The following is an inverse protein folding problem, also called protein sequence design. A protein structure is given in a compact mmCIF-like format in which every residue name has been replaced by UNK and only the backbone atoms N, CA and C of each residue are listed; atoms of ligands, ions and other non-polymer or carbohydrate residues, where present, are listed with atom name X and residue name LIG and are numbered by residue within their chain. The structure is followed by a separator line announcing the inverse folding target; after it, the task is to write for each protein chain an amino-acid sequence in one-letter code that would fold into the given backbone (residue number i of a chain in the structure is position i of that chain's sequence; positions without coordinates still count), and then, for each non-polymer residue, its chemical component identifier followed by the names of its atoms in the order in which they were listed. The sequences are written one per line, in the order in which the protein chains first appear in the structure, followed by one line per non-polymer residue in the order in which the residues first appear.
data_IF_402487367053
#
_entry.id   IF_402487367053
#
_cell.length_a   1.000
_cell.length_b   1.000
_cell.length_c   1.000
_cell.angle_alpha   90.00
_cell.angle_beta   90.00
_cell.angle_gamma   90.00
#
_symmetry.space_group_name_H-M   'P 1'
#
loop_
_entity.id
_entity.type
_entity.pdbx_description
1 polymer ?
#
# COMPACT_ATOMS: atom_id res chain seq x y z
N UNK A 1 -21.64 0.42 11.25
CA UNK A 1 -21.30 -1.00 9.94
C UNK A 1 -20.87 -1.80 11.31
N UNK A 2 -20.43 -2.61 11.37
CA UNK A 2 -19.96 -3.85 12.80
C UNK A 2 -18.83 -4.97 11.90
N UNK A 3 -17.79 -4.26 11.93
CA UNK A 3 -16.19 -5.03 11.56
C UNK A 3 -15.98 -6.47 12.43
N UNK A 4 -15.53 -7.34 11.70
CA UNK A 4 -15.40 -8.82 12.39
C UNK A 4 -13.89 -9.31 12.10
N UNK A 5 -12.81 -9.55 12.67
CA UNK A 5 -11.86 -10.24 12.25
C UNK A 5 -11.68 -11.23 11.42
N UNK A 6 -11.45 -11.52 10.38
CA UNK A 6 -11.17 -12.16 9.08
C UNK A 6 -10.38 -13.54 9.82
N UNK A 7 -11.67 -15.19 9.68
CA UNK A 7 -11.58 -15.97 9.85
C UNK A 7 -10.02 -16.86 9.49
N UNK A 8 -9.42 -16.82 10.46
CA UNK A 8 -7.94 -17.95 10.04
C UNK A 8 -8.39 -18.82 8.82
N UNK A 9 -9.24 -19.06 8.95
CA UNK A 9 -9.17 -20.63 8.01
C UNK A 9 -9.30 -19.98 7.07
N UNK A 10 -10.28 -18.82 6.44
CA UNK A 10 -10.47 -18.45 5.07
C UNK A 10 -9.39 -18.36 4.10
N UNK A 11 -9.51 -18.27 2.72
CA UNK A 11 -8.29 -17.79 2.25
C UNK A 11 -7.98 -16.33 2.08
N UNK A 12 -6.96 -16.44 1.95
CA UNK A 12 -6.00 -14.95 2.28
C UNK A 12 -6.29 -14.13 1.15
N UNK A 13 -6.41 -13.08 1.56
CA UNK A 13 -7.67 -11.75 0.38
C UNK A 13 -6.27 -11.10 -0.28
N UNK A 14 -4.97 -11.47 0.22
CA UNK A 14 -4.29 -10.80 -0.83
C UNK A 14 -3.66 -11.82 -2.56
N UNK A 15 -4.84 -12.52 -2.41
CA UNK A 15 -4.68 -13.51 -3.81
C UNK A 15 -3.75 -14.74 -3.88
N UNK A 16 -2.57 -15.06 -2.36
CA UNK A 16 -2.06 -16.05 -3.12
C UNK A 16 -2.62 -17.63 -2.61
N UNK A 17 -3.59 -17.55 -2.33
CA UNK A 17 -4.47 -19.04 -2.50
C UNK A 17 -4.46 -19.51 -1.15
N UNK A 18 -3.38 -18.99 -0.42
CA UNK A 18 -3.14 -19.57 1.36
C UNK A 18 -4.28 -19.47 1.94
N UNK A 19 -4.13 -19.91 3.25
CA UNK A 19 -5.26 -19.93 4.23
C UNK A 19 -4.78 -18.73 4.90
N UNK A 20 -5.42 -17.76 5.72
CA UNK A 20 -5.06 -16.31 6.29
C UNK A 20 -4.05 -16.74 7.12
N UNK A 21 -4.43 -17.16 8.04
CA UNK A 21 -3.28 -18.04 9.21
C UNK A 21 -1.99 -18.53 8.80
N UNK A 22 -1.59 -18.58 7.89
CA UNK A 22 -0.68 -19.19 7.23
C UNK A 22 0.04 -18.32 6.32
N UNK A 23 -0.28 -16.92 5.62
CA UNK A 23 0.21 -15.80 5.26
C UNK A 23 0.14 -14.41 5.79
N UNK A 24 -0.95 -13.63 6.07
CA UNK A 24 -0.32 -12.31 5.88
C UNK A 24 -1.16 -12.59 7.48
N UNK A 25 -1.74 -13.36 8.19
CA UNK A 25 -2.67 -13.63 10.06
C UNK A 25 -1.30 -12.71 10.51
N UNK A 26 -0.01 -12.63 10.74
CA UNK A 26 0.94 -12.24 11.10
C UNK A 26 1.42 -10.96 11.00
N UNK A 27 1.15 -10.46 9.90
CA UNK A 27 1.65 -8.78 9.47
C UNK A 27 1.12 -8.29 10.64
N UNK A 28 1.77 -6.99 10.71
CA UNK A 28 1.74 -5.80 11.14
C UNK A 28 0.09 -5.13 10.89
N UNK A 29 -0.93 -5.98 10.26
CA UNK A 29 -2.47 -5.52 9.44
C UNK A 29 -2.88 -6.58 10.11
N UNK A 30 -4.36 -6.40 10.24
CA UNK A 30 -5.60 -7.34 10.10
C UNK A 30 -6.37 -7.34 8.64
N UNK A 31 -6.81 -8.30 8.37
CA UNK A 31 -7.96 -8.15 7.53
C UNK A 31 -9.23 -8.10 8.46
N UNK A 32 -10.63 -7.17 8.14
CA UNK A 32 -11.64 -7.08 8.76
C UNK A 32 -12.68 -7.63 8.02
N UNK A 33 -13.89 -8.13 8.28
CA UNK A 33 -14.76 -8.68 7.19
C UNK A 33 -16.17 -7.87 8.37
N UNK A 34 -17.04 -7.53 7.05
CA UNK A 34 -18.48 -6.67 7.41
C UNK A 34 -19.54 -7.62 7.27
N UNK A 35 -20.77 -7.41 7.44
CA UNK A 35 -21.99 -7.96 7.43
C UNK A 35 -22.55 -8.83 6.25
N UNK A 36 -22.01 -7.84 5.11
CA UNK A 36 -22.09 -7.93 3.71
C UNK A 36 -20.56 -8.57 2.67
N UNK A 37 -19.71 -9.39 3.86
CA UNK A 37 -18.63 -10.15 3.22
C UNK A 37 -17.42 -9.20 2.48
N UNK A 38 -17.35 -8.05 3.01
CA UNK A 38 -16.49 -6.79 2.01
C UNK A 38 -15.42 -6.77 2.85
N UNK A 39 -13.86 -7.19 2.49
CA UNK A 39 -13.35 -7.10 3.33
C UNK A 39 -12.64 -5.74 3.15
N UNK A 40 -12.06 -5.30 4.39
CA UNK A 40 -10.58 -3.99 4.66
C UNK A 40 -9.73 -4.42 5.12
N UNK A 41 -8.82 -4.07 5.37
CA UNK A 41 -7.55 -3.99 5.79
C UNK A 41 -7.55 -2.84 6.12
N UNK A 42 -7.40 -3.65 7.79
CA UNK A 42 -6.85 -2.25 9.37
C UNK A 42 -5.54 -2.13 9.10
N UNK A 43 -4.81 -1.22 9.18
CA UNK A 43 -3.79 -1.01 8.89
C UNK A 43 -3.20 0.51 10.31
N UNK A 44 -2.12 -0.03 11.20
CA UNK A 44 -1.89 1.04 11.76
C UNK A 44 -1.27 2.37 11.28
N UNK A 45 -1.96 3.51 11.93
CA UNK A 45 -1.38 5.02 11.28
C UNK A 45 -0.03 5.50 12.49
N UNK A 46 0.69 5.62 11.21
CA UNK A 46 1.83 6.48 11.94
C UNK A 46 1.21 7.53 13.06
N UNK A 47 2.00 7.77 14.27
CA UNK A 47 1.85 8.88 14.82
C UNK A 47 2.34 10.03 13.76
N UNK A 48 3.04 10.58 13.75
CA UNK A 48 3.02 11.51 12.37
C UNK A 48 2.13 11.75 11.49
N UNK A 49 1.39 10.89 11.02
CA UNK A 49 0.10 11.00 9.70
C UNK A 49 -0.74 11.35 10.87
N UNK A 50 -0.82 10.62 11.88
CA UNK A 50 -2.05 11.47 12.74
C UNK A 50 -2.23 12.69 13.39
N UNK A 51 -1.15 13.40 13.55
CA UNK A 51 -0.99 14.11 13.75
C UNK A 51 -0.97 15.24 12.45
N UNK A 52 -0.88 14.66 11.50
CA UNK A 52 -1.25 15.55 10.38
C UNK A 52 -2.90 15.26 9.42
N UNK A 53 -3.78 14.34 10.14
CA UNK A 53 -5.11 14.83 9.75
C UNK A 53 -6.14 15.38 10.26
N UNK A 54 -6.03 16.65 10.90
CA UNK A 54 -6.56 17.67 11.28
C UNK A 54 -6.67 18.42 10.31
N UNK A 55 -5.13 18.45 9.59
CA UNK A 55 -4.68 19.66 8.66
C UNK A 55 -5.74 19.25 7.26
N UNK A 56 -5.43 18.16 6.76
CA UNK A 56 -6.26 17.51 5.61
C UNK A 56 -7.53 17.67 5.77
N UNK A 57 -8.31 17.41 6.60
CA UNK A 57 -9.36 17.33 7.45
C UNK A 57 -10.22 19.37 7.11
N UNK A 58 -9.30 19.86 7.60
CA UNK A 58 -9.62 21.54 7.03
C UNK A 58 -9.17 22.37 5.74
N UNK A 59 -8.56 21.14 5.24
CA UNK A 59 -8.04 22.00 3.48
C UNK A 59 -9.29 21.64 3.00
N UNK A 60 -9.10 20.35 3.09
CA UNK A 60 -10.58 19.43 2.57
C UNK A 60 -11.93 20.24 2.64
N UNK A 61 -12.12 20.85 4.21
CA UNK A 61 -13.60 21.60 4.70
C UNK A 61 -13.53 22.93 3.64
N UNK A 62 -12.42 23.61 3.66
CA UNK A 62 -12.34 25.08 3.16
C UNK A 62 -12.45 24.33 1.58
N UNK A 63 -12.11 23.58 0.93
CA UNK A 63 -12.49 23.45 -0.82
C UNK A 63 -13.50 22.81 -0.67
N UNK A 64 -14.14 22.27 0.06
CA UNK A 64 -15.41 21.57 -0.31
C UNK A 64 -16.92 21.97 0.37
N UNK A 65 -16.60 23.15 1.69
CA UNK A 65 -17.58 23.50 2.24
C UNK A 65 -17.90 22.60 3.44
N UNK A 66 -17.37 21.45 3.41
CA UNK A 66 -18.10 20.22 4.58
C UNK A 66 -17.14 19.70 4.69
N UNK A 67 -17.15 18.70 5.95
CA UNK A 67 -15.79 17.97 6.00
C UNK A 67 -16.26 16.34 5.16
N UNK A 68 -15.34 16.11 5.51
CA UNK A 68 -15.13 14.64 4.22
C UNK A 68 -16.26 13.64 4.89
N UNK A 69 -16.97 12.74 4.32
CA UNK A 69 -17.73 11.72 3.99
C UNK A 69 -16.81 10.24 3.32
N UNK A 70 -17.27 9.37 3.59
CA UNK A 70 -16.96 7.77 3.22
C UNK A 70 -16.29 7.79 2.10
N UNK A 71 -17.13 8.48 1.09
CA UNK A 71 -16.49 8.04 -0.26
C UNK A 71 -16.00 9.33 -1.20
N UNK A 72 -15.81 10.37 -0.19
CA UNK A 72 -14.59 11.33 -0.48
C UNK A 72 -13.40 11.16 -0.78
N UNK A 73 -12.81 12.09 -2.12
CA UNK A 73 -11.36 11.90 -2.23
C UNK A 73 -10.63 12.74 -1.07
N UNK A 74 -9.88 12.85 0.06
CA UNK A 74 -8.67 13.78 0.55
C UNK A 74 -7.81 14.31 -0.34
N UNK A 75 -7.76 13.58 -1.08
CA UNK A 75 -6.21 13.48 -2.53
C UNK A 75 -6.80 14.45 -3.86
N UNK A 76 -7.56 14.88 -3.61
CA UNK A 76 -8.27 14.98 -5.30
C UNK A 76 -7.56 16.19 -5.97
N UNK A 77 -6.70 17.09 -5.31
CA UNK A 77 -5.73 17.55 -6.52
C UNK A 77 -4.21 16.60 -6.65
N UNK A 78 -3.73 15.71 -6.33
CA UNK A 78 -2.85 15.05 -6.96
C UNK A 78 -3.10 14.37 -8.12
N UNK A 79 -1.93 14.62 -9.06
CA UNK A 79 -1.65 14.03 -10.36
C UNK A 79 -0.74 13.05 -9.78
N UNK A 80 -1.68 11.36 -9.83
CA UNK A 80 -1.07 10.39 -9.37
C UNK A 80 0.22 10.00 -10.46
N UNK A 81 0.11 10.14 -11.97
CA UNK A 81 1.06 10.38 -12.86
C UNK A 81 2.23 11.14 -12.46
N UNK A 82 1.81 12.25 -12.51
CA UNK A 82 2.85 13.20 -12.40
C UNK A 82 3.84 12.91 -11.06
N UNK A 83 3.08 12.37 -10.02
CA UNK A 83 3.94 12.42 -8.55
C UNK A 83 4.71 10.97 -8.89
N UNK A 84 4.50 10.17 -9.92
CA UNK A 84 5.30 8.66 -10.14
C UNK A 84 6.10 8.94 -10.93
N UNK A 85 6.15 9.99 -12.12
CA UNK A 85 7.07 10.13 -12.80
C UNK A 85 8.25 11.11 -11.71
N UNK A 86 8.21 12.32 -11.31
CA UNK A 86 8.72 12.70 -10.16
C UNK A 86 9.08 11.75 -9.28
N UNK A 87 8.75 10.56 -8.65
CA UNK A 87 9.28 9.72 -7.64
C UNK A 87 10.50 9.15 -8.21
N UNK A 88 10.30 8.67 -9.63
CA UNK A 88 11.35 7.81 -10.51
C UNK A 88 12.53 8.71 -11.01
N UNK A 89 12.29 10.36 -10.94
CA UNK A 89 13.38 10.98 -11.74
C UNK A 89 14.18 11.13 -9.95
N UNK A 90 13.49 11.48 -8.70
CA UNK A 90 14.46 11.32 -7.26
C UNK A 90 15.15 10.23 -7.02
N UNK A 91 14.57 8.96 -7.38
CA UNK A 91 15.16 8.22 -7.57
C UNK A 91 16.36 7.61 -8.41
N UNK A 92 16.25 8.39 -9.35
CA UNK A 92 17.43 7.70 -10.65
C UNK A 92 18.68 9.17 -9.84
N UNK A 93 18.27 9.91 -9.50
CA UNK A 93 19.07 10.98 -8.85
C UNK A 93 19.92 10.63 -7.73
N UNK A 94 19.12 9.97 -6.68
CA UNK A 94 19.55 9.41 -5.80
C UNK A 94 20.60 8.40 -5.79
N UNK A 95 20.62 7.50 -7.14
CA UNK A 95 21.05 6.80 -7.12
C UNK A 95 20.51 5.35 -6.67
N UNK A 96 19.01 4.87 -6.79
CA UNK A 96 18.35 3.80 -5.89
C UNK A 96 18.74 2.99 -7.25
N UNK A 97 19.03 1.71 -7.05
CA UNK A 97 19.02 0.29 -7.90
C UNK A 97 18.06 0.47 -8.81
N UNK A 98 18.71 0.24 -10.31
CA UNK A 98 17.41 0.19 -11.54
C UNK A 98 16.72 -1.05 -11.44
N UNK A 99 16.73 -1.95 -10.41
CA UNK A 99 15.87 -3.44 -10.47
C UNK A 99 14.66 -2.84 -9.38
N UNK A 100 15.37 -1.85 -8.50
CA UNK A 100 14.37 -1.37 -7.73
C UNK A 100 13.08 -0.08 -8.04
N UNK A 101 14.27 0.71 -8.71
CA UNK A 101 13.03 1.47 -9.73
C UNK A 101 12.02 0.83 -10.74
N UNK A 102 12.16 -0.54 -11.32
CA UNK A 102 11.59 -1.11 -12.27
C UNK A 102 10.19 -1.54 -11.55
N UNK A 103 10.76 -2.44 -10.15
CA UNK A 103 9.94 -2.53 -9.65
C UNK A 103 8.74 -2.24 -8.83
N UNK A 104 9.62 -0.95 -8.66
CA UNK A 104 8.25 0.37 -7.98
C UNK A 104 7.30 0.63 -8.90
N UNK A 105 8.03 1.03 -10.32
CA UNK A 105 7.04 1.34 -11.55
C UNK A 105 6.02 0.29 -12.09
N UNK A 106 6.36 -0.71 -11.62
CA UNK A 106 5.58 -2.21 -12.18
C UNK A 106 4.71 -2.09 -11.23
N UNK A 107 4.41 -1.95 -9.88
CA UNK A 107 3.86 -2.77 -8.69
C UNK A 107 3.20 -1.26 -8.21
N UNK A 108 3.44 -0.11 -8.24
CA UNK A 108 3.29 1.12 -7.75
C UNK A 108 3.91 0.86 -6.25
N UNK A 109 4.80 0.22 -5.61
CA UNK A 109 4.86 -0.11 -4.52
C UNK A 109 6.39 0.30 -3.71
N UNK A 110 6.39 0.98 -3.03
CA UNK A 110 7.65 1.54 -2.09
C UNK A 110 8.52 0.45 -1.21
N UNK A 111 8.74 -0.25 -1.48
CA UNK A 111 8.80 -1.76 -0.36
C UNK A 111 10.44 -1.27 -0.10
N UNK A 112 10.35 -1.27 1.57
CA UNK A 112 11.11 -1.27 2.01
C UNK A 112 11.39 -2.33 2.86
N UNK A 113 12.25 -2.24 4.59
CA UNK A 113 12.57 -3.05 5.12
C UNK A 113 11.88 -2.53 6.50
N UNK A 114 11.51 -1.21 6.53
CA UNK A 114 10.73 -0.91 7.59
C UNK A 114 9.18 -0.83 7.36
N UNK A 115 8.86 -1.21 6.23
CA UNK A 115 7.56 -1.24 5.93
C UNK A 115 6.92 -2.37 5.14
N UNK A 116 7.99 -3.94 5.01
CA UNK A 116 7.71 -4.77 4.60
C UNK A 116 6.91 -6.12 5.58
N UNK A 117 6.77 -5.86 6.64
CA UNK A 117 5.71 -6.29 7.55
C UNK A 117 4.26 -6.18 7.43
N UNK A 118 4.31 -4.66 7.14
CA UNK A 118 2.94 -4.31 6.58
C UNK A 118 2.15 -4.51 5.45
N UNK A 119 3.41 -4.83 4.45
CA UNK A 119 2.90 -5.92 3.18
C UNK A 119 2.38 -6.90 2.72
N UNK A 120 1.67 -7.23 2.13
CA UNK A 120 1.15 -8.92 2.06
C UNK A 120 2.08 -9.38 1.78
N UNK A 121 1.56 -10.23 1.67
CA UNK A 121 2.78 -11.92 1.14
C UNK A 121 2.83 -11.19 -0.34
N UNK A 122 1.33 -11.33 -1.13
CA UNK A 122 1.29 -11.05 -2.52
C UNK A 122 2.24 -9.88 -3.22
N UNK A 123 1.86 -8.54 -2.40
CA UNK A 123 2.93 -7.58 -2.98
C UNK A 123 4.66 -7.92 -2.83
N UNK A 124 4.74 -8.31 -1.52
CA UNK A 124 5.81 -8.98 -1.66
C UNK A 124 6.29 -10.01 -2.49
N UNK A 125 5.64 -10.79 -3.10
CA UNK A 125 6.10 -11.68 -3.45
C UNK A 125 6.30 -11.13 -5.52
N UNK A 126 5.33 -10.33 -5.60
CA UNK A 126 5.00 -9.26 -6.88
C UNK A 126 6.48 -8.44 -7.14
N UNK A 127 6.93 -7.80 -6.15
CA UNK A 127 7.58 -6.50 -6.36
C UNK A 127 9.19 -7.81 -6.30
N UNK A 128 9.46 -8.63 -5.40
CA UNK A 128 10.94 -9.54 -5.62
C UNK A 128 10.82 -10.47 -7.31
N UNK A 129 9.80 -10.38 -7.28
CA UNK A 129 9.51 -11.26 -9.01
C UNK A 129 10.16 -10.27 -10.24
N UNK A 130 9.47 -8.74 -9.62
CA UNK A 130 9.97 -7.35 -10.41
C UNK A 130 11.08 -7.04 -10.68
N UNK A 131 12.31 -7.22 -9.64
CA UNK A 131 13.06 -7.39 -9.60
C UNK A 131 14.06 -8.28 -10.24
N UNK A 132 13.64 -9.38 -10.19
CA UNK A 132 14.42 -10.71 -10.21
C UNK A 132 14.20 -10.74 -12.01
N UNK A 133 13.15 -10.06 -12.40
CA UNK A 133 13.09 -9.80 -14.08
C UNK A 133 13.90 -8.84 -14.46
N UNK A 134 14.44 -7.78 -13.45
CA UNK A 134 15.06 -6.73 -14.29
C UNK A 134 16.18 -7.66 -14.24
N UNK A 135 16.83 -7.89 -13.34
CA UNK A 135 17.85 -8.76 -12.99
C UNK A 135 18.48 -9.84 -14.54
N UNK A 136 17.90 -10.45 -14.75
CA UNK A 136 17.51 -11.62 -16.20
C UNK A 136 17.37 -11.05 -17.29
N UNK A 137 17.11 -9.83 -17.54
CA UNK A 137 17.24 -9.12 -18.78
C UNK A 137 18.07 -8.18 -18.86
N UNK A 138 18.76 -7.79 -17.71
CA UNK A 138 20.10 -6.85 -17.70
C UNK A 138 20.97 -7.18 -17.13
N UNK A 139 21.50 -8.03 -16.41
CA UNK A 139 22.81 -8.81 -15.33
C UNK A 139 23.01 -7.97 -13.97
N UNK A 140 23.07 -8.37 -13.82
CA UNK A 140 23.71 -7.66 -12.21
C UNK A 140 24.34 -6.53 -12.61
N UNK A 141 23.91 -5.33 -12.21
CA UNK A 141 24.74 -4.42 -12.23
C UNK A 141 24.97 -3.26 -11.01
#
# INVERSE_FOLDING_TARGET
MKLKPLSPNAKCPCGTGRKYKTCCFNKGFHYLVDEQGNITRDVPMHPELAEMLPQVEQEFTKRHGRPPGPNDRLFDGIDLEDMNRRMVSTMRETGVAPAYIYAFEKTGLLLTEENRHLMTTRDVEDFEAAMDEYVAEHGEQ
#
